data_IF_132917954275
#
_entry.id   IF_132917954275
#
_cell.length_a   1.000
_cell.length_b   1.000
_cell.length_c   1.000
_cell.angle_alpha   90.00
_cell.angle_beta   90.00
_cell.angle_gamma   90.00
#
_symmetry.space_group_name_H-M   'P 1'
#
loop_
_entity.id
_entity.type
_entity.pdbx_description
1 polymer ?
#
# COMPACT_ATOMS: atom_id res chain seq x y z
N UNK A 1 0.10 20.76 7.82
CA UNK A 1 -0.79 19.41 8.55
C UNK A 1 0.84 18.19 8.31
N UNK A 2 0.87 17.42 8.81
CA UNK A 2 1.81 16.40 9.40
C UNK A 2 1.29 15.34 8.46
N UNK A 3 1.54 15.25 7.15
CA UNK A 3 0.77 13.60 6.50
C UNK A 3 1.15 12.67 7.33
N UNK A 4 0.22 12.04 7.97
CA UNK A 4 0.39 10.84 8.96
C UNK A 4 -0.01 9.71 7.68
N UNK A 5 1.53 9.43 6.94
CA UNK A 5 1.72 8.65 5.21
C UNK A 5 1.88 7.29 5.93
N UNK A 6 1.66 6.81 7.75
CA UNK A 6 1.50 4.95 7.79
C UNK A 6 -0.18 5.04 8.20
N UNK A 7 -0.69 6.20 8.56
CA UNK A 7 -2.41 6.30 9.04
C UNK A 7 -3.12 5.92 7.12
N UNK A 8 -2.49 6.73 6.43
CA UNK A 8 -2.87 6.54 4.87
C UNK A 8 -2.68 5.63 4.50
N UNK A 9 -1.69 4.94 4.47
CA UNK A 9 -1.30 3.55 4.08
C UNK A 9 -2.29 2.46 4.63
N UNK A 10 -3.21 2.93 5.85
CA UNK A 10 -3.42 1.85 6.66
C UNK A 10 -5.00 1.81 6.18
N UNK A 11 -5.37 3.29 6.01
CA UNK A 11 -6.56 3.33 5.20
C UNK A 11 -7.12 2.93 3.79
N UNK A 12 -6.16 3.05 2.96
CA UNK A 12 -6.17 2.65 1.63
C UNK A 12 -6.23 0.79 1.84
N UNK A 13 -5.31 0.04 2.63
CA UNK A 13 -5.14 -0.99 2.24
C UNK A 13 -6.55 -1.65 2.98
N UNK A 14 -7.15 -1.08 3.94
CA UNK A 14 -8.30 -1.33 4.70
C UNK A 14 -10.03 -1.10 3.72
N UNK A 15 -10.08 0.39 2.95
CA UNK A 15 -10.94 0.05 1.84
C UNK A 15 -10.85 -0.74 0.54
N UNK A 16 -9.75 -0.89 -0.11
CA UNK A 16 -9.34 -2.12 -0.97
C UNK A 16 -9.77 -3.54 -0.60
N UNK A 17 -9.71 -3.77 0.99
CA UNK A 17 -9.78 -5.02 1.53
C UNK A 17 -11.38 -5.37 2.49
N UNK A 18 -12.00 -4.35 2.79
CA UNK A 18 -13.31 -4.65 3.12
C UNK A 18 -14.63 -4.29 2.86
N UNK A 19 -14.33 -3.98 1.39
CA UNK A 19 -15.19 -3.76 0.27
C UNK A 19 -15.78 -5.49 -0.12
N UNK A 20 -15.95 -5.15 -1.38
CA UNK A 20 -15.94 -6.73 -2.82
C UNK A 20 -15.22 -7.78 -2.44
N UNK A 21 -13.77 -7.73 -1.60
CA UNK A 21 -12.80 -8.40 -1.62
C UNK A 21 -12.65 -9.27 -0.48
N UNK A 22 -13.73 -8.73 0.79
CA UNK A 22 -13.49 -9.01 2.00
C UNK A 22 -13.50 -10.62 1.92
N UNK A 23 -14.17 -11.29 1.46
CA UNK A 23 -13.94 -12.94 1.34
C UNK A 23 -12.37 -12.78 1.22
N UNK A 24 -11.51 -12.60 0.37
CA UNK A 24 -10.38 -13.02 0.30
C UNK A 24 -9.27 -12.81 1.74
N UNK A 25 -9.88 -11.58 1.97
CA UNK A 25 -9.03 -11.28 3.45
C UNK A 25 -9.65 -11.51 4.63
N UNK A 26 -10.57 -12.26 4.67
CA UNK A 26 -11.26 -12.93 5.57
C UNK A 26 -9.27 -13.65 6.25
N UNK A 27 -9.39 -13.08 7.69
CA UNK A 27 -8.72 -13.86 8.90
C UNK A 27 -7.74 -13.42 8.90
N UNK A 28 -7.29 -11.98 8.17
CA UNK A 28 -6.44 -11.00 7.84
C UNK A 28 -6.70 -9.74 9.83
N UNK A 29 -5.80 -10.20 10.43
CA UNK A 29 -5.76 -9.25 11.83
C UNK A 29 -5.17 -8.46 11.89
N UNK A 30 -4.23 -7.54 10.72
CA UNK A 30 -2.96 -6.63 10.52
C UNK A 30 -2.91 -6.50 8.61
N UNK A 31 -2.77 -5.11 8.91
CA UNK A 31 -2.38 -4.74 7.45
C UNK A 31 -0.94 -4.80 6.72
N UNK A 32 -0.34 -5.61 7.59
CA UNK A 32 0.82 -6.84 7.20
C UNK A 32 1.09 -8.07 6.60
N UNK A 33 -0.23 -8.69 7.25
CA UNK A 33 -1.61 -9.93 6.76
C UNK A 33 -2.11 -9.79 5.61
N UNK A 34 -2.62 -7.74 5.07
CA UNK A 34 -3.31 -7.75 4.19
C UNK A 34 -2.18 -7.60 2.67
N UNK A 35 -1.04 -6.57 3.24
CA UNK A 35 -0.12 -5.99 2.17
C UNK A 35 0.43 -7.06 1.68
N UNK A 36 1.01 -8.39 2.32
CA UNK A 36 1.03 -10.27 1.93
C UNK A 36 0.42 -10.44 1.09
N UNK A 37 -1.37 -10.54 1.65
CA UNK A 37 -2.25 -11.25 0.56
C UNK A 37 -2.67 -10.76 -0.48
N UNK A 38 -2.12 -9.51 -1.14
CA UNK A 38 -2.26 -8.66 -1.65
C UNK A 38 -1.40 -8.98 -2.73
N UNK A 39 -0.07 -9.39 -2.84
CA UNK A 39 0.94 -9.79 -3.51
C UNK A 39 0.30 -10.95 -4.63
N UNK A 40 -0.84 -11.78 -3.85
CA UNK A 40 -1.31 -12.87 -4.33
C UNK A 40 -2.63 -12.49 -5.26
N UNK A 41 -2.81 -11.15 -5.26
CA UNK A 41 -4.21 -10.83 -5.84
C UNK A 41 -3.64 -9.51 -6.88
N UNK A 42 -3.06 -9.82 -8.29
CA UNK A 42 -2.32 -8.87 -9.35
C UNK A 42 -3.41 -7.79 -9.57
N UNK A 43 -4.17 -7.51 -9.73
CA UNK A 43 -5.34 -6.53 -9.77
C UNK A 43 -5.66 -5.07 -8.37
N UNK A 44 -5.79 -6.15 -7.26
CA UNK A 44 -5.40 -4.91 -6.20
C UNK A 44 -4.40 -4.59 -5.81
N UNK A 45 -3.04 -5.13 -6.27
CA UNK A 45 -1.61 -4.59 -6.34
C UNK A 45 -1.56 -3.59 -6.81
N UNK A 46 -2.34 -3.36 -7.99
CA UNK A 46 -2.07 -2.58 -9.04
C UNK A 46 -3.45 -1.45 -8.63
N UNK A 47 -3.94 -1.26 -8.43
CA UNK A 47 -5.38 -0.68 -7.49
C UNK A 47 -4.37 0.41 -6.13
N UNK A 48 -3.91 -0.92 -5.36
CA UNK A 48 -3.48 -0.39 -4.05
C UNK A 48 -2.37 0.73 -4.54
N UNK A 49 -0.98 0.21 -5.38
CA UNK A 49 -0.27 1.22 -6.07
C UNK A 49 -0.74 2.70 -6.51
N UNK A 50 -1.26 2.54 -7.51
CA UNK A 50 -1.95 3.69 -8.06
C UNK A 50 -3.05 4.67 -6.66
N UNK A 51 -3.41 4.01 -5.89
CA UNK A 51 -4.13 4.96 -5.18
C UNK A 51 -2.61 5.18 -4.32
N UNK A 52 -1.92 4.81 -4.29
CA UNK A 52 -0.73 5.37 -2.75
C UNK A 52 -0.13 6.76 -3.83
N UNK A 53 0.16 6.26 -4.99
CA UNK A 53 0.64 7.70 -6.13
C UNK A 53 -0.49 8.37 -5.95
N UNK A 54 -1.93 8.06 -6.44
CA UNK A 54 -2.58 9.06 -6.27
C UNK A 54 -2.85 10.03 -4.83
N UNK A 55 -3.00 9.60 -3.85
CA UNK A 55 -3.20 10.13 -2.18
C UNK A 55 -1.64 10.71 -2.42
N UNK A 56 -0.70 10.36 -2.59
CA UNK A 56 0.70 11.20 -2.26
C UNK A 56 1.27 12.18 -3.07
N UNK A 57 0.59 11.93 -4.26
CA UNK A 57 1.09 12.58 -5.36
C UNK A 57 2.19 12.36 -6.05
N UNK A 58 3.19 11.33 -5.92
CA UNK A 58 4.35 10.54 -6.38
C UNK A 58 3.85 9.62 -7.66
N UNK A 59 5.09 9.37 -8.22
CA UNK A 59 5.00 8.15 -9.41
C UNK A 59 6.09 6.97 -8.53
N UNK A 60 5.80 5.45 -8.54
CA UNK A 60 6.99 4.98 -8.25
C UNK A 60 7.59 4.20 -9.44
N UNK A 61 8.83 4.10 -9.11
CA UNK A 61 9.44 3.67 -9.99
C UNK A 61 9.61 2.22 -10.30
N UNK A 62 9.74 1.65 -11.55
CA UNK A 62 9.43 -0.22 -11.47
C UNK A 62 10.28 -1.07 -10.62
N UNK A 63 11.84 -0.79 -10.59
CA UNK A 63 12.66 -1.16 -9.83
C UNK A 63 12.32 -1.27 -7.76
N UNK A 64 11.03 -0.10 -7.47
CA UNK A 64 10.88 0.02 -6.32
C UNK A 64 9.81 -0.47 -5.99
N UNK A 65 9.00 -1.37 -6.83
CA UNK A 65 7.67 -2.12 -7.05
C UNK A 65 7.77 -3.58 -6.73
N UNK A 66 8.69 -4.07 -5.85
CA UNK A 66 9.58 -5.65 -6.32
C UNK A 66 8.96 -5.89 -5.26
N UNK A 67 9.00 -7.59 -5.12
CA UNK A 67 8.97 -8.47 -3.81
C UNK A 67 9.11 -7.51 -2.31
N UNK A 68 9.83 -6.85 -2.88
CA UNK A 68 10.25 -6.24 -1.01
C UNK A 68 9.27 -4.99 -0.48
N UNK A 69 8.58 -4.42 -1.76
CA UNK A 69 7.40 -3.20 -1.48
C UNK A 69 6.27 -3.97 -0.64
N UNK A 70 6.27 -5.53 -1.03
CA UNK A 70 4.81 -5.45 -0.42
C UNK A 70 5.34 -6.46 1.15
N UNK A 71 6.42 -6.35 1.62
CA UNK A 71 6.81 -7.29 2.43
C UNK A 71 6.94 -6.52 3.70
N UNK A 72 6.22 -5.07 3.52
CA UNK A 72 6.62 -4.48 5.37
C UNK A 72 5.58 -3.09 4.73
N UNK A 73 4.35 -2.64 5.40
CA UNK A 73 3.98 -1.12 5.42
C UNK A 73 5.57 -0.15 5.79
N UNK A 74 6.01 -0.68 6.37
CA UNK A 74 7.19 0.54 6.65
C UNK A 74 7.90 0.36 5.51
N UNK A 75 7.94 -0.41 4.88
CA UNK A 75 9.07 -0.33 3.69
C UNK A 75 8.39 0.84 2.54
N UNK A 76 7.15 0.18 2.45
CA UNK A 76 6.17 1.12 1.45
C UNK A 76 5.94 2.89 2.08
N UNK A 77 5.88 3.02 3.38
CA UNK A 77 5.93 4.48 3.78
C UNK A 77 7.60 5.13 3.54
N UNK A 78 8.77 4.16 3.84
CA UNK A 78 9.93 4.90 3.90
C UNK A 78 10.10 4.89 2.12
N UNK A 79 9.72 3.98 1.32
CA UNK A 79 10.02 4.83 -0.30
C UNK A 79 8.77 6.02 -0.63
N UNK A 80 7.49 5.92 0.24
CA UNK A 80 6.90 7.23 0.30
C UNK A 80 7.67 8.44 0.52
N UNK A 81 8.30 8.19 1.55
CA UNK A 81 8.95 9.33 3.08
C UNK A 81 9.53 9.98 1.75
N UNK A 82 10.57 8.95 0.94
CA UNK A 82 11.94 9.19 0.03
C UNK A 82 11.62 10.02 -1.48
N UNK A 83 10.23 10.37 -1.64
CA UNK A 83 9.71 11.03 -3.41
C UNK A 83 8.86 12.29 -2.60
N UNK A 84 8.72 11.98 -1.25
CA UNK A 84 8.10 13.43 -0.58
C UNK A 84 9.29 14.45 0.11
N UNK A 85 10.54 13.46 0.13
CA UNK A 85 11.40 14.56 1.03
C UNK A 85 12.34 14.96 -1.06
N UNK A 86 12.16 14.45 -2.00
CA UNK A 86 13.09 15.08 -3.11
C UNK A 86 11.55 16.34 -3.88
N UNK A 87 11.03 16.72 -3.11
CA UNK A 87 9.91 17.58 -3.53
C UNK A 87 10.36 18.60 -2.60
#
# INVERSE_FOLDING_TARGET
MEINIKQKISDILQDLTQSEYQDIFEGCENDQERLQLLTSESMLALVFISSLEDEFSIEFEDDELDVNFFSSTELVENIIKKHLALV
#
